data_IF_152282133383
#
_entry.id   IF_152282133383
#
_cell.length_a   1.000
_cell.length_b   1.000
_cell.length_c   1.000
_cell.angle_alpha   90.00
_cell.angle_beta   90.00
_cell.angle_gamma   90.00
#
_symmetry.space_group_name_H-M   'P 1'
#
loop_
_entity.id
_entity.type
_entity.pdbx_description
1 polymer ?
#
# COMPACT_ATOMS: atom_id res chain seq x y z
N UNK A 1 7.76 25.42 -9.50
CA UNK A 1 9.32 25.68 -9.14
C UNK A 1 10.20 26.75 -9.86
N UNK A 2 10.50 26.22 -11.13
CA UNK A 2 11.56 26.92 -12.01
C UNK A 2 10.95 28.71 -12.27
N UNK A 3 9.95 28.61 -12.71
CA UNK A 3 9.07 30.06 -12.57
C UNK A 3 9.27 30.99 -11.56
N UNK A 4 8.77 30.29 -10.08
CA UNK A 4 8.86 30.99 -8.80
C UNK A 4 10.07 31.72 -9.07
N UNK A 5 10.85 30.33 -9.01
CA UNK A 5 13.10 30.78 -8.53
C UNK A 5 12.75 31.52 -9.69
N UNK A 6 13.06 31.95 -10.35
CA UNK A 6 13.45 32.86 -11.73
C UNK A 6 12.57 34.30 -11.15
N UNK A 7 11.36 33.94 -10.56
CA UNK A 7 10.38 35.63 -10.10
C UNK A 7 11.09 36.10 -8.57
N UNK A 8 11.68 35.24 -8.04
CA UNK A 8 12.76 35.41 -6.49
C UNK A 8 14.20 35.71 -7.71
N UNK A 9 14.29 34.92 -7.99
CA UNK A 9 15.82 35.94 -8.39
C UNK A 9 15.87 37.03 -8.99
N UNK A 10 14.63 37.58 -9.82
CA UNK A 10 14.54 38.60 -10.41
C UNK A 10 14.22 40.06 -9.26
N UNK A 11 13.56 39.36 -8.03
CA UNK A 11 13.30 40.36 -7.04
C UNK A 11 14.17 40.78 -6.01
N UNK A 12 15.48 39.66 -5.84
CA UNK A 12 16.35 39.91 -5.07
C UNK A 12 17.51 40.61 -5.42
N UNK A 13 17.72 40.34 -7.22
CA UNK A 13 18.90 41.33 -7.08
C UNK A 13 18.60 42.69 -7.74
N UNK A 14 17.31 43.41 -7.49
CA UNK A 14 17.34 44.50 -7.29
C UNK A 14 18.18 45.46 -6.36
N UNK A 15 18.71 44.79 -5.37
CA UNK A 15 19.47 45.44 -4.12
C UNK A 15 20.88 44.57 -3.76
N UNK A 16 21.91 45.84 -3.93
CA UNK A 16 22.90 45.48 -4.01
C UNK A 16 23.80 45.20 -2.81
N UNK A 17 23.34 45.55 -1.98
CA UNK A 17 23.67 44.78 -0.33
C UNK A 17 23.21 43.43 0.12
N UNK A 18 22.79 43.00 -0.87
CA UNK A 18 22.27 41.30 0.08
C UNK A 18 23.62 40.42 0.02
N UNK A 19 23.84 39.94 1.06
CA UNK A 19 24.76 39.30 1.68
C UNK A 19 24.24 37.90 1.59
N UNK A 20 23.08 37.31 1.13
CA UNK A 20 22.25 36.35 1.07
C UNK A 20 22.49 35.13 0.10
N UNK A 21 23.66 34.39 0.45
CA UNK A 21 23.94 33.47 -0.46
C UNK A 21 23.44 32.61 -1.51
N UNK A 22 22.19 32.55 -1.24
CA UNK A 22 21.07 31.81 -1.74
C UNK A 22 20.52 32.23 -2.69
N UNK A 23 20.35 33.98 -2.74
CA UNK A 23 19.97 34.13 -4.18
C UNK A 23 20.84 34.86 -5.26
N UNK A 24 22.25 34.99 -5.38
CA UNK A 24 22.99 34.93 -6.37
C UNK A 24 23.01 34.31 -7.26
N UNK A 25 22.76 33.57 -7.60
CA UNK A 25 22.75 32.55 -8.85
C UNK A 25 21.44 31.95 -9.18
N UNK A 26 20.74 31.62 -10.27
CA UNK A 26 19.98 30.83 -10.69
C UNK A 26 19.86 29.80 -10.11
N UNK A 27 21.01 29.00 -9.97
CA UNK A 27 20.45 27.65 -9.41
C UNK A 27 20.50 28.08 -8.13
N UNK A 28 21.24 28.89 -7.34
CA UNK A 28 21.17 28.98 -6.07
C UNK A 28 19.39 29.30 -5.36
N UNK A 29 18.59 29.86 -6.50
CA UNK A 29 17.33 30.58 -6.06
C UNK A 29 16.35 29.48 -6.81
N UNK A 30 16.99 28.36 -7.60
CA UNK A 30 15.90 26.77 -7.62
C UNK A 30 16.04 26.13 -6.40
N UNK A 31 17.08 26.41 -5.81
CA UNK A 31 17.62 25.38 -4.33
C UNK A 31 16.67 26.05 -3.22
N UNK A 32 16.85 27.44 -3.09
CA UNK A 32 16.05 28.15 -2.29
C UNK A 32 14.07 28.15 -2.59
N UNK A 33 14.29 28.29 -3.49
CA UNK A 33 12.57 28.03 -3.79
C UNK A 33 12.13 26.15 -3.52
N UNK A 34 13.24 24.81 -3.64
CA UNK A 34 12.80 24.01 -3.34
C UNK A 34 12.76 23.78 -1.78
N UNK A 35 13.64 24.85 -0.85
CA UNK A 35 14.27 24.67 0.36
C UNK A 35 12.41 25.34 0.90
N UNK A 36 12.24 26.50 0.57
CA UNK A 36 10.97 27.09 0.32
C UNK A 36 9.35 26.17 0.25
N UNK A 37 9.41 25.08 -0.47
CA UNK A 37 8.88 24.32 -0.39
C UNK A 37 8.38 23.36 0.38
N UNK A 38 9.95 22.92 1.19
CA UNK A 38 9.90 22.12 2.43
C UNK A 38 9.50 23.11 3.98
N UNK A 39 9.03 24.39 3.36
CA UNK A 39 8.80 24.94 4.72
C UNK A 39 9.92 25.81 5.06
N UNK A 40 10.99 25.82 4.51
CA UNK A 40 12.66 26.44 5.38
C UNK A 40 12.79 27.47 4.85
N UNK A 41 11.99 28.55 5.55
CA UNK A 41 12.16 29.97 4.84
C UNK A 41 12.57 30.76 5.96
N UNK A 42 13.48 32.11 5.82
CA UNK A 42 13.83 33.09 6.91
C UNK A 42 12.78 34.05 6.32
N UNK A 43 12.19 35.25 7.99
CA UNK A 43 11.56 35.99 7.81
C UNK A 43 12.45 36.82 7.63
N UNK A 44 13.55 37.35 7.60
CA UNK A 44 14.45 38.36 7.73
C UNK A 44 14.89 38.56 6.27
N UNK A 45 14.88 37.24 5.45
CA UNK A 45 15.02 37.44 3.91
C UNK A 45 13.90 38.08 3.62
N UNK A 46 12.72 37.57 3.84
CA UNK A 46 11.51 38.95 3.09
C UNK A 46 11.41 39.90 3.18
N UNK A 47 11.93 40.87 4.44
CA UNK A 47 12.02 42.21 4.63
C UNK A 47 12.87 42.64 3.88
N UNK A 48 14.28 41.26 3.89
CA UNK A 48 15.22 41.95 2.62
C UNK A 48 14.44 41.72 1.16
N UNK A 49 13.91 42.19 0.67
CA UNK A 49 13.47 42.31 -0.82
C UNK A 49 13.07 43.40 -1.18
N UNK A 50 13.74 43.69 -2.44
CA UNK A 50 13.01 44.49 -3.42
C UNK A 50 11.88 45.59 -3.47
N UNK A 51 11.16 44.95 -3.23
CA UNK A 51 9.59 44.89 -2.97
C UNK A 51 8.78 44.29 -1.58
N UNK A 52 8.85 44.56 -0.50
CA UNK A 52 8.39 43.68 0.29
C UNK A 52 6.63 42.94 -0.09
N UNK A 53 5.83 44.21 -0.63
CA UNK A 53 4.15 43.74 -0.89
C UNK A 53 4.55 42.62 -2.15
N UNK A 54 5.28 42.54 -3.14
CA UNK A 54 5.55 41.84 -4.41
C UNK A 54 5.84 40.36 -3.58
N UNK A 55 6.97 40.11 -2.91
CA UNK A 55 7.00 39.73 -2.60
C UNK A 55 5.97 38.41 -1.43
N UNK A 56 5.18 39.17 -0.36
CA UNK A 56 4.53 38.41 0.19
C UNK A 56 3.15 38.19 -0.33
N UNK A 57 2.92 38.60 -1.56
CA UNK A 57 1.89 37.66 -2.43
C UNK A 57 2.61 36.84 -3.14
N UNK A 58 4.23 36.69 -3.69
CA UNK A 58 4.66 35.64 -4.65
C UNK A 58 4.63 34.59 -3.37
N UNK A 59 4.91 34.64 -2.33
CA UNK A 59 5.35 33.51 -1.01
C UNK A 59 3.56 33.04 -0.74
N UNK A 60 2.81 34.23 -0.26
CA UNK A 60 1.32 32.92 -0.54
C UNK A 60 0.88 32.45 -1.29
N UNK A 61 1.32 33.18 -2.42
CA UNK A 61 0.56 32.27 -3.12
C UNK A 61 1.13 31.08 -3.80
N UNK A 62 2.65 30.83 -3.68
CA UNK A 62 3.28 29.93 -3.86
C UNK A 62 3.16 29.08 -2.66
N UNK A 63 3.17 29.33 -1.51
CA UNK A 63 2.90 28.25 -0.53
C UNK A 63 1.25 27.46 -0.37
N UNK A 64 0.31 28.67 -0.87
CA UNK A 64 -1.17 28.07 -0.86
C UNK A 64 -1.02 26.84 -2.07
N UNK A 65 -0.75 27.24 -2.89
CA UNK A 65 -0.86 25.87 -4.53
C UNK A 65 0.08 25.19 -4.18
N UNK A 66 1.00 25.01 -3.46
CA UNK A 66 1.54 23.60 -3.14
C UNK A 66 1.34 23.13 -1.75
N UNK A 67 0.45 23.73 -1.28
CA UNK A 67 -0.70 22.74 -0.20
C UNK A 67 -1.66 22.35 -0.64
N UNK A 68 -2.13 23.16 -1.92
CA UNK A 68 -3.33 22.10 -2.30
C UNK A 68 -2.33 21.27 -3.15
N UNK A 69 -1.49 20.68 -3.86
CA UNK A 69 -1.00 19.73 -4.81
C UNK A 69 -0.93 18.86 -4.06
N UNK A 70 0.53 19.15 -2.77
CA UNK A 70 0.57 18.21 -1.57
C UNK A 70 -0.32 17.34 -1.19
N UNK A 71 -1.70 18.28 -0.71
CA UNK A 71 -2.87 17.77 -0.25
C UNK A 71 -3.49 16.71 -1.43
N UNK A 72 -3.81 17.09 -2.72
CA UNK A 72 -3.60 16.35 -3.51
C UNK A 72 -3.45 15.12 -4.02
N UNK A 73 -2.32 15.09 -3.94
CA UNK A 73 -1.30 13.99 -3.83
C UNK A 73 -1.14 13.11 -2.60
N UNK A 74 -1.61 13.61 -1.60
CA UNK A 74 -1.41 12.68 0.02
C UNK A 74 -3.34 12.53 -0.15
N UNK A 75 -3.73 12.25 -0.81
CA UNK A 75 -5.61 11.76 -0.62
C UNK A 75 -5.31 10.71 -2.19
N UNK A 76 -4.66 11.11 -2.80
CA UNK A 76 -4.23 10.35 -4.12
C UNK A 76 -3.41 8.67 -3.37
N UNK A 77 -2.32 9.10 -2.77
CA UNK A 77 -1.83 8.18 -2.19
C UNK A 77 -2.68 7.22 -0.97
N UNK A 78 -3.47 7.90 -0.09
CA UNK A 78 -4.15 7.67 0.90
C UNK A 78 -5.37 6.72 -0.02
N UNK A 79 -5.28 6.85 -1.20
CA UNK A 79 -6.92 6.23 -1.71
C UNK A 79 -6.27 5.04 -1.81
N UNK A 80 -5.21 4.71 -2.59
CA UNK A 80 -4.82 3.67 -3.49
C UNK A 80 -3.95 2.74 -2.16
N UNK A 81 -3.03 3.18 -1.27
CA UNK A 81 -3.10 2.01 -0.05
C UNK A 81 -4.08 1.74 0.72
N UNK A 82 -4.88 2.60 0.80
CA UNK A 82 -5.92 1.93 1.54
C UNK A 82 -7.19 0.48 0.71
N UNK A 83 -7.16 0.67 -0.23
CA UNK A 83 -7.76 0.07 -1.63
C UNK A 83 -6.74 -1.39 -1.28
N UNK A 84 -5.57 -1.37 -1.53
CA UNK A 84 -4.69 -2.47 -1.66
C UNK A 84 -4.24 -2.98 -0.09
N UNK A 85 -4.75 -2.28 1.07
CA UNK A 85 -4.04 -3.02 2.05
C UNK A 85 -5.85 -3.91 2.70
N UNK A 86 -6.71 -3.15 1.76
CA UNK A 86 -8.05 -3.68 2.19
C UNK A 86 -8.03 -5.18 1.47
N UNK A 87 -8.00 -5.19 -0.12
CA UNK A 87 -7.63 -6.46 -0.88
C UNK A 87 -7.03 -7.28 0.28
N UNK A 88 -5.42 -7.21 0.60
CA UNK A 88 -4.75 -8.39 1.40
C UNK A 88 -5.29 -8.27 2.57
N UNK A 89 -5.43 -7.35 3.13
CA UNK A 89 -5.87 -7.24 4.93
C UNK A 89 -6.33 -8.59 5.46
N UNK A 90 -7.52 -8.63 4.39
CA UNK A 90 -8.43 -10.31 4.91
C UNK A 90 -7.59 -11.80 4.97
N UNK A 91 -6.60 -11.56 3.74
CA UNK A 91 -5.78 -12.66 3.31
C UNK A 91 -4.40 -12.77 4.31
N UNK A 92 -3.61 -11.47 5.05
CA UNK A 92 -2.78 -11.12 5.64
C UNK A 92 -3.04 -11.86 7.03
N UNK A 93 -4.42 -11.09 7.58
CA UNK A 93 -5.23 -11.52 8.83
C UNK A 93 -5.25 -13.34 9.17
N UNK A 94 -5.70 -13.44 7.94
CA UNK A 94 -6.31 -15.25 8.15
C UNK A 94 -5.17 -15.97 8.37
N UNK A 95 -3.95 -15.23 7.69
CA UNK A 95 -2.22 -15.84 7.36
C UNK A 95 -1.44 -15.68 8.88
N UNK A 96 -1.88 -14.66 9.31
CA UNK A 96 -1.52 -14.18 10.66
C UNK A 96 -2.01 -14.79 11.93
N UNK A 97 -3.12 -15.33 11.89
CA UNK A 97 -3.71 -16.36 12.37
C UNK A 97 -3.60 -17.71 12.26
N UNK A 98 -3.14 -18.00 11.48
CA UNK A 98 -2.82 -19.41 10.92
C UNK A 98 -1.52 -19.62 11.88
N UNK A 99 -0.50 -18.76 11.73
CA UNK A 99 0.75 -19.18 12.54
C UNK A 99 0.85 -19.00 13.54
N UNK A 100 0.12 -17.96 14.33
CA UNK A 100 -0.40 -18.12 15.54
C UNK A 100 -0.71 -19.45 16.21
N UNK A 101 -1.50 -19.91 15.32
CA UNK A 101 -2.01 -21.03 15.95
C UNK A 101 -0.62 -22.27 15.58
N UNK A 102 -0.62 -22.03 14.61
CA UNK A 102 0.65 -22.72 14.17
C UNK A 102 1.66 -22.82 15.54
N UNK A 103 2.31 -21.65 16.00
CA UNK A 103 3.52 -21.04 17.00
C UNK A 103 2.41 -22.07 18.43
N UNK A 104 1.61 -21.91 18.49
CA UNK A 104 0.76 -22.67 19.51
C UNK A 104 0.76 -24.02 19.53
N UNK A 105 0.42 -24.56 18.49
CA UNK A 105 0.39 -25.80 18.30
C UNK A 105 1.88 -26.41 18.43
N UNK A 106 2.89 -25.75 18.05
CA UNK A 106 4.37 -25.78 18.19
C UNK A 106 4.51 -26.19 19.77
N UNK A 107 4.08 -25.47 20.65
CA UNK A 107 4.50 -25.21 22.20
C UNK A 107 3.73 -26.46 22.95
N UNK A 108 2.44 -27.19 22.17
CA UNK A 108 2.27 -28.38 23.07
C UNK A 108 2.95 -29.51 22.91
N UNK A 109 3.06 -30.17 23.46
CA UNK A 109 4.14 -31.82 23.70
C UNK A 109 3.37 -32.59 22.80
N UNK A 110 4.14 -33.97 22.87
CA UNK A 110 3.16 -34.70 21.71
C UNK A 110 2.06 -35.53 22.13
N UNK A 111 2.18 -35.38 23.44
CA UNK A 111 0.88 -36.53 24.20
C UNK A 111 -0.39 -35.70 24.34
N UNK A 112 -0.49 -34.01 23.99
CA UNK A 112 -1.17 -33.50 23.82
C UNK A 112 -1.60 -33.41 22.73
N UNK A 113 -1.07 -33.58 21.53
CA UNK A 113 -1.86 -33.41 20.09
C UNK A 113 -2.48 -34.30 19.83
N UNK A 114 -2.25 -35.77 20.33
CA UNK A 114 -3.00 -36.89 20.47
C UNK A 114 -4.53 -36.90 21.01
N UNK A 115 -4.75 -35.54 22.05
CA UNK A 115 -6.40 -35.58 22.74
C UNK A 115 -7.19 -35.45 21.77
N UNK A 116 -8.05 -36.93 21.35
CA UNK A 116 -9.00 -36.87 20.62
C UNK A 116 -10.40 -35.73 21.35
N UNK A 117 -10.20 -35.01 22.38
CA UNK A 117 -11.22 -33.60 22.58
C UNK A 117 -11.02 -32.65 21.74
N UNK A 118 -9.53 -32.06 21.02
CA UNK A 118 -9.63 -30.57 20.37
C UNK A 118 -9.28 -30.94 19.02
N UNK A 119 -9.10 -32.33 18.64
CA UNK A 119 -8.49 -32.50 17.05
C UNK A 119 -9.74 -33.56 16.89
N UNK A 120 -10.78 -33.22 15.97
CA UNK A 120 -11.65 -34.37 15.17
C UNK A 120 -11.34 -35.09 14.78
N UNK A 121 -11.56 -36.57 15.01
CA UNK A 121 -10.67 -38.20 14.71
C UNK A 121 -11.64 -38.24 13.30
N UNK A 122 -12.77 -37.63 12.58
CA UNK A 122 -12.44 -37.98 11.56
C UNK A 122 -13.47 -36.67 10.63
N UNK A 123 -13.43 -36.91 9.37
CA UNK A 123 -13.21 -35.83 8.61
C UNK A 123 -14.37 -36.22 7.76
N UNK A 124 -15.35 -36.10 7.25
CA UNK A 124 -16.82 -36.30 6.41
C UNK A 124 -16.54 -35.50 5.17
N UNK A 125 -16.12 -35.98 3.99
CA UNK A 125 -15.65 -35.08 2.91
C UNK A 125 -16.90 -35.66 1.99
N UNK A 126 -17.72 -34.88 1.90
CA UNK A 126 -19.27 -35.32 1.05
C UNK A 126 -18.72 -35.03 -0.75
N UNK A 127 -18.47 -36.24 -0.88
CA UNK A 127 -18.64 -36.05 -2.28
C UNK A 127 -19.93 -35.76 -3.00
N UNK A 128 -19.82 -34.93 -4.21
CA UNK A 128 -20.74 -34.85 -4.59
C UNK A 128 -21.03 -35.99 -5.66
N UNK A 129 -22.14 -36.83 -4.95
CA UNK A 129 -22.70 -38.09 -6.01
C UNK A 129 -23.54 -37.37 -7.38
N UNK A 130 -22.86 -38.14 -7.96
CA UNK A 130 -23.43 -37.70 -9.67
C UNK A 130 -24.52 -39.02 -10.16
N UNK A 131 -25.37 -39.13 -9.10
CA UNK A 131 -26.52 -40.28 -9.37
C UNK A 131 -27.55 -39.70 -9.52
N UNK A 132 -28.54 -39.58 -10.39
CA UNK A 132 -29.43 -38.81 -11.54
C UNK A 132 -30.74 -38.18 -10.40
N UNK A 133 -31.11 -37.22 -9.91
CA UNK A 133 -32.02 -36.68 -10.09
C UNK A 133 -32.48 -36.00 -11.22
N UNK A 134 -33.39 -36.59 -12.13
CA UNK A 134 -34.08 -36.57 -13.43
C UNK A 134 -34.72 -35.18 -13.06
N UNK A 135 -34.17 -34.41 -12.72
CA UNK A 135 -35.44 -32.77 -12.83
C UNK A 135 -34.43 -31.47 -12.27
N UNK A 136 -33.91 -30.83 -13.61
CA UNK A 136 -34.00 -29.61 -13.79
C UNK A 136 -32.99 -29.26 -14.50
N UNK A 137 -32.93 -29.24 -15.90
CA UNK A 137 -32.14 -28.58 -16.90
C UNK A 137 -31.44 -27.58 -17.00
N UNK A 138 -30.50 -26.87 -16.35
CA UNK A 138 -29.56 -25.88 -16.28
C UNK A 138 -28.51 -26.35 -17.26
N UNK A 139 -28.25 -26.07 -18.33
CA UNK A 139 -27.32 -26.12 -19.63
C UNK A 139 -25.91 -25.77 -18.60
N UNK A 140 -25.12 -26.85 -18.48
CA UNK A 140 -23.51 -26.37 -18.02
C UNK A 140 -22.96 -26.89 -19.06
N UNK A 141 -21.73 -26.35 -19.77
CA UNK A 141 -21.16 -26.10 -20.88
C UNK A 141 -20.21 -27.19 -20.98
N UNK A 142 -19.59 -27.91 -22.04
CA UNK A 142 -18.50 -28.78 -22.18
C UNK A 142 -17.88 -28.95 -21.55
N UNK A 143 -17.17 -27.90 -21.15
CA UNK A 143 -16.05 -27.43 -20.13
C UNK A 143 -15.79 -27.08 -18.85
N UNK A 144 -16.82 -27.13 -17.77
CA UNK A 144 -16.67 -27.20 -16.54
C UNK A 144 -16.58 -28.55 -16.09
N UNK A 145 -16.87 -29.23 -16.47
CA UNK A 145 -17.26 -31.11 -16.03
C UNK A 145 -15.21 -31.36 -16.12
N UNK A 146 -14.67 -31.25 -17.03
CA UNK A 146 -13.19 -31.40 -16.53
C UNK A 146 -12.49 -30.87 -16.31
N UNK A 147 -12.63 -29.86 -15.45
CA UNK A 147 -12.24 -29.13 -14.64
C UNK A 147 -12.55 -29.34 -13.49
N UNK A 148 -13.60 -29.84 -13.43
CA UNK A 148 -14.34 -30.08 -11.38
C UNK A 148 -13.54 -31.35 -11.36
N UNK A 149 -13.78 -32.63 -12.35
CA UNK A 149 -12.96 -33.86 -12.61
C UNK A 149 -11.65 -33.81 -12.08
N UNK A 150 -10.78 -32.90 -12.64
CA UNK A 150 -9.13 -32.84 -12.50
C UNK A 150 -8.55 -32.15 -11.37
N UNK A 151 -9.42 -31.78 -10.83
CA UNK A 151 -9.14 -30.88 -9.19
C UNK A 151 -9.64 -31.71 -8.33
N UNK A 152 -10.89 -31.90 -8.19
CA UNK A 152 -10.61 -33.17 -7.40
C UNK A 152 -9.34 -34.48 -7.33
N UNK A 153 -9.27 -34.79 -8.13
CA UNK A 153 -8.09 -35.81 -8.77
C UNK A 153 -7.06 -35.58 -8.29
N UNK A 154 -6.47 -34.26 -8.60
CA UNK A 154 -5.68 -33.85 -7.47
C UNK A 154 -5.50 -33.43 -6.74
N UNK A 155 -6.70 -32.70 -6.15
CA UNK A 155 -7.10 -32.57 -4.72
C UNK A 155 -6.66 -34.24 -3.43
N UNK A 156 -7.21 -35.39 -4.50
CA UNK A 156 -7.19 -36.85 -3.88
C UNK A 156 -5.41 -37.06 -3.54
N UNK A 157 -4.88 -36.34 -5.05
CA UNK A 157 -3.40 -36.79 -4.83
C UNK A 157 -2.43 -36.27 -3.65
N UNK A 158 -2.69 -34.89 -4.00
CA UNK A 158 -1.76 -33.83 -2.52
C UNK A 158 -2.57 -34.57 -1.21
N UNK A 159 -3.63 -35.24 -1.21
CA UNK A 159 -3.89 -36.02 0.39
C UNK A 159 -3.16 -36.94 0.42
N UNK A 160 -2.99 -38.20 -0.12
CA UNK A 160 -2.41 -39.32 -0.54
C UNK A 160 -1.02 -39.09 -0.10
N UNK A 161 -0.07 -38.22 -0.94
CA UNK A 161 1.10 -37.91 -0.72
C UNK A 161 1.49 -37.25 0.56
N UNK A 162 0.63 -36.60 0.97
CA UNK A 162 0.55 -35.69 2.75
C UNK A 162 0.24 -37.02 3.63
N UNK A 163 -0.12 -37.66 3.38
CA UNK A 163 -0.75 -38.88 4.58
C UNK A 163 0.06 -39.92 4.37
N UNK A 164 0.94 -40.44 3.44
CA UNK A 164 2.53 -41.26 3.81
C UNK A 164 3.46 -40.98 4.27
N UNK A 165 3.65 -39.83 3.96
CA UNK A 165 4.69 -38.99 5.53
C UNK A 165 4.42 -38.25 6.08
N UNK A 166 3.31 -38.38 6.54
CA UNK A 166 3.14 -38.47 8.14
C UNK A 166 3.01 -39.84 9.50
N UNK A 167 2.95 -40.75 8.26
CA UNK A 167 2.89 -41.96 9.42
C UNK A 167 4.47 -43.02 9.05
N UNK A 168 5.04 -42.48 8.60
CA UNK A 168 6.81 -42.44 8.48
C UNK A 168 7.57 -41.53 9.34
#
# INVERSE_FOLDING_TARGET
MIGFAFAFYVLYQGKADYDGIQHRSPFLSLFSSYALLLGNFDVNELEESSSFVITVFLFVGFSFFINIIMLNLLIAIMGDIFDRIQENAVAEFLFARANILLEIEATFGEKEKTKTEWYSRWLQVLVATTEGNEGTTGWIGPGGEKKSKKESDKMQKLLCDKFEISVN
#
